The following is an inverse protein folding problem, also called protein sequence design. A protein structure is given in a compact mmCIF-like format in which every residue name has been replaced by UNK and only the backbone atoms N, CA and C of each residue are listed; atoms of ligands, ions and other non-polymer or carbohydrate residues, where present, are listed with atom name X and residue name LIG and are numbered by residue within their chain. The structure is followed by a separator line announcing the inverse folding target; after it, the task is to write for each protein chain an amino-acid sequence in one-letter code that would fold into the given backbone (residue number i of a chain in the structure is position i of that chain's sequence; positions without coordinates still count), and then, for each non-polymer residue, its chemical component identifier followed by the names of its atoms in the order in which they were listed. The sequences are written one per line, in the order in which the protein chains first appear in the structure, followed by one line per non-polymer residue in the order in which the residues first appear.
data_IF_312624067526
#
_entry.id   IF_312624067526
#
_cell.length_a   1.000
_cell.length_b   1.000
_cell.length_c   1.000
_cell.angle_alpha   90.00
_cell.angle_beta   90.00
_cell.angle_gamma   90.00
#
_symmetry.space_group_name_H-M   'P 1'
#
loop_
_entity.id
_entity.type
_entity.pdbx_description
1 polymer ?
#
# COMPACT_ATOMS: atom_id res chain seq x y z
N UNK A 1 4.36 93.87 12.28
CA UNK A 1 3.94 92.84 10.94
C UNK A 1 5.36 92.70 9.95
N UNK A 2 5.28 91.24 9.57
CA UNK A 2 7.08 91.05 9.26
C UNK A 2 6.43 90.48 7.70
N UNK A 3 7.19 90.43 6.66
CA UNK A 3 7.20 90.54 5.44
C UNK A 3 7.20 88.94 5.10
N UNK A 4 6.31 88.75 4.05
CA UNK A 4 6.76 87.10 3.43
C UNK A 4 7.67 87.37 2.90
N UNK A 5 8.83 86.13 2.59
CA UNK A 5 9.79 85.47 1.70
C UNK A 5 8.90 84.84 0.71
N UNK A 6 9.16 85.41 -0.61
CA UNK A 6 8.54 84.29 -1.36
C UNK A 6 9.72 83.41 -1.89
N UNK A 7 9.77 82.03 -1.99
CA UNK A 7 10.82 81.17 -2.66
C UNK A 7 10.33 81.00 -3.99
N UNK A 8 11.46 81.49 -5.04
CA UNK A 8 11.03 80.45 -6.35
C UNK A 8 11.44 79.24 -6.62
N UNK A 9 10.76 78.35 -7.12
CA UNK A 9 11.48 77.11 -7.12
C UNK A 9 12.09 76.73 -8.53
N UNK A 10 13.36 76.91 -9.04
CA UNK A 10 13.94 76.62 -10.48
C UNK A 10 13.67 75.69 -10.51
N UNK A 11 12.85 75.02 -11.59
CA UNK A 11 12.88 73.61 -12.54
C UNK A 11 14.33 73.96 -13.13
N UNK A 12 15.09 73.07 -13.35
CA UNK A 12 16.13 72.45 -14.02
C UNK A 12 15.83 71.39 -15.32
N UNK A 13 15.80 71.41 -16.43
CA UNK A 13 15.05 70.68 -17.74
C UNK A 13 16.47 69.83 -17.65
N UNK A 14 16.15 68.74 -17.28
CA UNK A 14 17.77 67.27 -17.27
C UNK A 14 16.89 67.43 -19.16
N UNK A 15 17.92 67.56 -20.06
CA UNK A 15 17.83 66.80 -21.26
C UNK A 15 18.83 66.05 -21.81
N UNK A 16 17.76 64.99 -21.83
CA UNK A 16 18.73 63.59 -22.84
C UNK A 16 19.21 62.52 -21.95
N UNK A 17 18.30 61.70 -21.58
CA UNK A 17 18.80 60.72 -21.10
C UNK A 17 18.08 59.39 -21.10
N UNK A 18 17.40 59.65 -22.38
CA UNK A 18 16.10 58.80 -22.64
C UNK A 18 16.79 57.32 -23.19
N UNK A 19 18.04 57.43 -23.24
CA UNK A 19 18.19 55.82 -23.84
C UNK A 19 19.04 54.81 -22.42
N UNK A 20 19.71 55.45 -21.51
CA UNK A 20 20.13 55.16 -19.99
C UNK A 20 18.99 54.32 -19.73
N UNK A 21 17.76 55.25 -19.37
CA UNK A 21 16.18 54.92 -18.34
C UNK A 21 16.35 53.18 -19.02
N UNK A 22 15.68 53.16 -20.46
CA UNK A 22 15.36 51.76 -21.11
C UNK A 22 16.01 50.82 -20.67
N UNK A 23 17.51 50.94 -20.50
CA UNK A 23 18.54 49.88 -20.10
C UNK A 23 18.11 49.32 -18.83
N UNK A 24 18.28 50.71 -18.14
CA UNK A 24 18.10 50.13 -16.50
C UNK A 24 17.01 49.32 -16.25
N UNK A 25 15.77 49.53 -16.46
CA UNK A 25 14.57 49.13 -16.75
C UNK A 25 14.19 47.98 -17.01
N UNK A 26 15.31 47.61 -18.04
CA UNK A 26 14.76 46.42 -18.70
C UNK A 26 15.85 45.37 -18.26
N UNK A 27 16.96 45.77 -17.59
CA UNK A 27 17.72 44.71 -16.30
C UNK A 27 16.73 44.64 -15.43
N UNK A 28 16.00 45.59 -15.06
CA UNK A 28 14.95 45.76 -13.70
C UNK A 28 14.54 44.08 -13.70
N UNK A 29 13.09 44.71 -14.61
CA UNK A 29 12.09 43.88 -15.17
C UNK A 29 12.80 42.09 -15.86
N UNK A 30 14.01 42.26 -15.91
CA UNK A 30 14.84 40.91 -16.13
C UNK A 30 14.85 40.45 -14.74
N UNK A 31 15.51 41.03 -13.69
CA UNK A 31 15.97 40.84 -12.67
C UNK A 31 14.93 40.26 -11.26
N UNK A 32 13.90 41.16 -11.68
CA UNK A 32 12.77 40.55 -11.37
C UNK A 32 11.76 39.14 -11.99
N UNK A 33 12.02 39.23 -13.35
CA UNK A 33 11.35 37.75 -13.84
C UNK A 33 12.18 36.50 -13.22
N UNK A 34 13.51 36.77 -12.93
CA UNK A 34 14.67 35.83 -12.65
C UNK A 34 14.08 35.45 -11.67
N UNK A 35 13.81 35.89 -10.30
CA UNK A 35 13.06 35.87 -9.12
C UNK A 35 11.92 34.96 -9.11
N UNK A 36 10.93 35.94 -10.22
CA UNK A 36 10.21 35.08 -10.46
C UNK A 36 10.03 33.88 -10.87
N UNK A 37 10.81 33.63 -11.83
CA UNK A 37 10.94 32.43 -12.56
C UNK A 37 11.63 31.26 -11.34
N UNK A 38 12.45 31.45 -10.03
CA UNK A 38 12.94 30.75 -8.78
C UNK A 38 11.84 30.46 -8.42
N UNK A 39 10.55 31.16 -7.84
CA UNK A 39 10.04 30.87 -6.96
C UNK A 39 8.79 30.20 -7.71
N UNK A 40 8.67 29.84 -9.10
CA UNK A 40 7.50 29.53 -9.76
C UNK A 40 7.81 28.14 -9.93
N UNK A 41 9.68 27.90 -10.10
CA UNK A 41 9.84 26.59 -9.95
C UNK A 41 9.81 25.92 -9.19
N UNK A 42 9.94 26.30 -7.52
CA UNK A 42 9.38 25.57 -6.47
C UNK A 42 7.61 25.45 -6.12
N UNK A 43 7.03 25.79 -6.66
CA UNK A 43 5.43 26.20 -7.08
C UNK A 43 5.15 24.54 -7.91
N UNK A 44 6.13 24.39 -9.07
CA UNK A 44 5.94 23.08 -10.23
C UNK A 44 6.14 21.85 -9.33
N UNK A 45 7.04 22.39 -7.68
CA UNK A 45 7.53 20.80 -7.17
C UNK A 45 6.62 20.23 -6.19
N UNK A 46 5.63 20.82 -5.54
CA UNK A 46 4.52 20.91 -4.98
C UNK A 46 3.62 19.96 -5.70
N UNK A 47 3.27 20.21 -7.09
CA UNK A 47 2.24 19.58 -7.67
C UNK A 47 2.57 17.96 -7.78
N UNK A 48 3.83 17.38 -8.16
CA UNK A 48 4.10 16.05 -8.17
C UNK A 48 4.14 15.22 -6.83
N UNK A 49 4.64 16.28 -5.65
CA UNK A 49 4.50 15.60 -4.46
C UNK A 49 3.42 15.65 -3.91
N UNK A 50 1.94 16.68 -4.29
CA UNK A 50 0.63 16.68 -3.77
C UNK A 50 -0.16 15.23 -4.72
N UNK A 51 0.45 14.99 -5.56
CA UNK A 51 0.12 14.00 -6.61
C UNK A 51 0.39 12.76 -5.98
N UNK A 52 1.39 12.39 -5.59
CA UNK A 52 2.37 11.60 -4.89
C UNK A 52 1.42 10.75 -3.77
N UNK A 53 1.44 12.28 -2.88
CA UNK A 53 0.83 11.88 -1.46
C UNK A 53 -0.62 11.44 -1.51
N UNK A 54 -1.50 11.71 -2.34
CA UNK A 54 -2.89 11.51 -3.02
C UNK A 54 -2.48 9.82 -3.44
N UNK A 55 -1.85 9.59 -4.20
CA UNK A 55 -1.91 7.94 -4.43
C UNK A 55 -1.68 7.13 -2.98
N UNK A 56 -0.69 8.00 -2.81
CA UNK A 56 -0.23 7.18 -1.19
C UNK A 56 -1.28 6.95 -0.20
N UNK A 57 -2.34 7.85 -0.11
CA UNK A 57 -3.18 7.89 0.68
C UNK A 57 -4.25 6.73 0.34
N UNK A 58 -4.56 6.77 -0.98
CA UNK A 58 -5.25 6.12 -1.81
C UNK A 58 -5.30 4.56 -1.74
N UNK A 59 -3.76 4.59 -1.84
CA UNK A 59 -3.48 2.97 -1.80
C UNK A 59 -3.44 2.53 -0.22
N UNK A 60 -3.36 3.21 0.58
CA UNK A 60 -3.50 3.41 2.27
C UNK A 60 -4.56 3.07 2.61
N UNK A 61 -5.82 3.72 1.81
CA UNK A 61 -7.08 3.36 2.17
C UNK A 61 -7.66 2.28 1.75
N UNK A 62 -7.07 1.55 0.43
CA UNK A 62 -7.36 0.39 -0.39
C UNK A 62 -7.05 -0.87 0.59
N UNK A 63 -5.98 -0.85 1.51
CA UNK A 63 -5.03 -1.74 2.00
C UNK A 63 -6.22 -2.00 3.37
N UNK A 64 -6.25 -0.88 4.62
CA UNK A 64 -7.55 -0.59 5.14
C UNK A 64 -8.70 -1.28 5.04
N UNK A 65 -9.21 -1.21 3.66
CA UNK A 65 -11.15 -1.61 2.87
C UNK A 65 -10.53 -3.27 2.86
N UNK A 66 -9.63 -3.28 2.23
CA UNK A 66 -9.41 -5.16 1.96
C UNK A 66 -9.21 -5.76 3.36
N UNK A 67 -8.74 -5.74 4.47
CA UNK A 67 -8.55 -5.97 5.18
C UNK A 67 -9.82 -5.97 6.27
N UNK A 68 -10.31 -4.51 6.13
CA UNK A 68 -11.84 -4.92 6.78
C UNK A 68 -13.36 -5.51 6.34
N UNK A 69 -12.97 -5.65 4.74
CA UNK A 69 -13.54 -7.13 3.97
C UNK A 69 -13.33 -8.03 4.71
N UNK A 70 -12.46 -8.62 4.57
CA UNK A 70 -11.61 -10.01 4.90
C UNK A 70 -11.92 -10.29 6.69
N UNK A 71 -12.08 -9.23 7.33
CA UNK A 71 -12.59 -9.28 8.84
C UNK A 71 -14.15 -9.47 8.80
N UNK A 72 -15.09 -9.03 7.81
CA UNK A 72 -15.99 -8.62 8.11
C UNK A 72 -16.67 -10.37 7.45
N UNK A 73 -16.28 -10.33 6.29
CA UNK A 73 -16.29 -12.12 5.85
C UNK A 73 -15.88 -13.09 7.21
N UNK A 74 -15.29 -13.16 7.93
CA UNK A 74 -14.33 -13.86 8.32
C UNK A 74 -15.92 -13.85 9.97
N UNK A 75 -16.08 -12.27 10.25
CA UNK A 75 -17.25 -11.98 11.21
C UNK A 75 -18.77 -12.74 11.08
N UNK A 76 -19.12 -12.94 9.47
CA UNK A 76 -20.42 -13.24 9.04
C UNK A 76 -19.92 -15.27 8.74
N UNK A 77 -19.09 -15.39 8.62
CA UNK A 77 -18.53 -16.91 8.38
C UNK A 77 -17.49 -17.63 9.15
N UNK A 78 -17.75 -17.66 10.44
CA UNK A 78 -16.87 -17.86 11.07
C UNK A 78 -16.60 -19.45 10.66
N UNK A 79 -15.07 -20.12 10.81
CA UNK A 79 -14.25 -21.15 10.04
C UNK A 79 -14.35 -21.52 8.83
N UNK A 80 -15.00 -20.16 8.37
CA UNK A 80 -14.44 -19.98 6.30
C UNK A 80 -13.66 -20.62 6.13
N UNK A 81 -13.66 -20.62 4.86
CA UNK A 81 -12.06 -20.76 4.16
C UNK A 81 -10.90 -20.21 4.28
N UNK A 82 -10.75 -19.32 4.54
CA UNK A 82 -9.31 -18.33 4.94
C UNK A 82 -9.10 -19.41 6.35
N UNK A 83 -10.07 -18.95 7.49
CA UNK A 83 -9.68 -19.56 8.43
C UNK A 83 -9.29 -20.80 8.59
N UNK A 84 -9.79 -21.81 7.81
CA UNK A 84 -9.57 -23.06 7.20
C UNK A 84 -8.09 -23.53 7.11
N UNK A 85 -7.74 -22.75 6.00
CA UNK A 85 -6.36 -23.17 5.38
C UNK A 85 -5.14 -22.46 6.51
N UNK A 86 -5.96 -21.45 7.04
CA UNK A 86 -4.93 -20.43 8.26
C UNK A 86 -4.44 -21.32 9.39
N UNK A 87 -5.46 -21.97 9.98
CA UNK A 87 -5.59 -23.14 11.38
C UNK A 87 -5.53 -24.49 10.60
N UNK A 88 -4.49 -24.65 9.42
CA UNK A 88 -4.23 -25.80 8.91
C UNK A 88 -3.47 -26.68 9.99
N UNK A 89 -3.50 -27.96 9.97
CA UNK A 89 -2.74 -28.49 11.04
C UNK A 89 -0.99 -29.10 10.16
N UNK A 90 -0.25 -29.24 10.68
CA UNK A 90 0.99 -29.78 9.79
C UNK A 90 2.36 -28.96 9.51
N UNK A 91 3.27 -29.04 9.76
CA UNK A 91 4.49 -28.24 9.54
C UNK A 91 4.77 -28.20 8.26
N UNK A 92 3.74 -28.90 7.00
CA UNK A 92 4.11 -28.55 6.07
C UNK A 92 3.45 -27.28 5.26
N UNK A 93 2.37 -26.72 6.51
CA UNK A 93 1.13 -25.25 6.30
C UNK A 93 1.96 -23.93 6.62
N UNK A 94 3.06 -24.15 7.61
CA UNK A 94 4.04 -23.10 8.04
C UNK A 94 4.41 -22.49 7.07
N UNK A 95 4.79 -21.19 7.18
CA UNK A 95 5.35 -20.38 5.69
C UNK A 95 4.43 -20.94 4.61
N UNK A 96 3.20 -21.00 4.59
CA UNK A 96 2.38 -21.18 3.05
C UNK A 96 1.64 -20.51 2.77
N UNK A 97 1.88 -19.76 1.63
CA UNK A 97 0.85 -18.71 1.25
C UNK A 97 -0.46 -18.44 1.17
N UNK A 98 -1.53 -18.23 1.28
CA UNK A 98 -2.30 -17.86 0.77
C UNK A 98 -2.52 -16.56 -0.03
N UNK A 99 -3.36 -16.53 -1.25
CA UNK A 99 -2.91 -15.35 -1.86
C UNK A 99 -4.39 -15.30 -2.85
N UNK A 100 -4.73 -14.05 -2.24
CA UNK A 100 -5.81 -13.81 -3.46
C UNK A 100 -6.50 -12.12 -3.39
N UNK A 101 -7.10 -12.21 -4.96
CA UNK A 101 -6.53 -10.20 -5.55
C UNK A 101 -8.42 -9.67 -4.93
N UNK A 102 -8.55 -8.61 -4.04
CA UNK A 102 -9.39 -8.21 -4.00
C UNK A 102 -9.42 -6.52 -4.75
N UNK A 103 -10.69 -6.54 -5.27
CA UNK A 103 -11.39 -5.32 -5.96
C UNK A 103 -11.63 -4.74 -5.59
N UNK A 104 -12.37 -3.41 -5.64
CA UNK A 104 -13.16 -2.41 -5.38
C UNK A 104 -14.34 -2.96 -5.24
N UNK A 105 -15.13 -3.47 -5.82
CA UNK A 105 -16.45 -3.63 -6.61
C UNK A 105 -16.64 -5.49 -5.80
N UNK A 106 -15.58 -5.91 -5.20
CA UNK A 106 -15.29 -7.37 -4.81
C UNK A 106 -16.63 -7.28 -3.84
N UNK A 107 -17.46 -8.36 -3.87
CA UNK A 107 -18.58 -8.49 -2.70
C UNK A 107 -18.76 -9.98 -2.25
N UNK A 108 -17.57 -10.73 -2.90
CA UNK A 108 -17.32 -11.95 -2.10
C UNK A 108 -15.71 -11.89 -2.47
N UNK A 109 -15.01 -11.75 -1.59
CA UNK A 109 -12.90 -11.50 -1.66
C UNK A 109 -12.86 -13.03 -0.97
N UNK A 110 -13.50 -14.21 -0.46
CA UNK A 110 -12.66 -14.99 -0.61
C UNK A 110 -13.74 -16.48 -0.75
N UNK A 111 -13.17 -16.58 -2.75
CA UNK A 111 -13.92 -18.04 -2.71
C UNK A 111 -12.92 -19.32 -3.02
N UNK A 112 -13.13 -20.19 -2.49
CA UNK A 112 -12.44 -21.84 -2.51
C UNK A 112 -11.29 -21.76 -3.78
N UNK A 113 -12.74 -21.85 -4.89
CA UNK A 113 -11.82 -21.88 -6.36
C UNK A 113 -10.80 -20.54 -6.49
N UNK A 114 -11.14 -19.62 -6.39
CA UNK A 114 -10.02 -18.31 -7.03
C UNK A 114 -8.59 -18.16 -6.14
N UNK A 115 -8.80 -18.90 -4.81
CA UNK A 115 -7.62 -18.78 -3.77
C UNK A 115 -6.20 -19.23 -4.45
N UNK A 116 -5.30 -18.29 -4.36
CA UNK A 116 -4.00 -18.98 -4.40
C UNK A 116 -3.35 -19.59 -3.49
N UNK A 117 -2.22 -20.66 -3.61
CA UNK A 117 -1.78 -21.42 -2.22
C UNK A 117 -0.37 -21.31 -3.15
N UNK A 118 0.99 -20.81 -2.50
CA UNK A 118 2.34 -21.34 -2.58
C UNK A 118 2.78 -22.00 -1.02
N UNK A 119 2.92 -23.46 -1.33
CA UNK A 119 3.70 -23.80 0.01
C UNK A 119 5.25 -23.49 0.13
N UNK A 120 5.87 -23.61 1.54
CA UNK A 120 7.01 -22.73 1.17
C UNK A 120 8.27 -23.94 0.76
N UNK A 121 8.11 -25.33 0.47
CA UNK A 121 8.67 -25.60 -0.81
C UNK A 121 8.80 -25.77 -2.06
N UNK A 122 7.69 -24.90 -2.61
CA UNK A 122 7.30 -24.48 -3.82
C UNK A 122 7.02 -23.12 -4.35
N UNK A 123 8.15 -22.71 -5.42
CA UNK A 123 8.02 -21.54 -5.65
C UNK A 123 6.69 -21.32 -6.70
N UNK A 124 5.71 -22.17 -6.68
CA UNK A 124 4.85 -21.35 -7.82
C UNK A 124 3.78 -21.30 -7.24
N UNK A 125 2.79 -20.70 -7.65
CA UNK A 125 1.81 -20.46 -6.81
C UNK A 125 0.62 -21.94 -7.80
N UNK A 126 0.10 -22.60 -7.41
CA UNK A 126 -0.89 -23.67 -7.65
C UNK A 126 -1.97 -22.93 -8.45
N UNK A 127 -2.42 -21.85 -7.89
CA UNK A 127 -3.47 -21.53 -8.59
C UNK A 127 -3.89 -20.08 -8.59
N UNK A 128 -4.72 -19.40 -9.49
CA UNK A 128 -4.89 -18.19 -10.49
C UNK A 128 -5.32 -16.80 -9.28
N UNK A 129 -5.46 -17.06 -8.04
CA UNK A 129 -5.04 -16.03 -6.72
C UNK A 129 -4.82 -14.89 -7.26
N UNK A 130 -3.74 -14.80 -7.64
CA UNK A 130 -2.57 -13.26 -7.53
C UNK A 130 -3.87 -12.41 -8.20
N UNK A 131 -3.66 -11.34 -8.17
CA UNK A 131 -4.13 -9.85 -8.91
C UNK A 131 -3.37 -10.03 -10.34
N UNK A 132 -3.91 -9.75 -11.32
CA UNK A 132 -3.84 -9.97 -12.68
C UNK A 132 -3.89 -8.84 -13.41
N UNK A 133 -2.89 -8.04 -13.56
CA UNK A 133 -2.96 -6.59 -14.54
C UNK A 133 -3.23 -6.53 -15.48
N UNK A 134 -3.91 -7.94 -16.33
CA UNK A 134 -3.89 -7.48 -17.62
C UNK A 134 -5.94 -8.17 -17.38
N UNK A 135 -6.55 -8.46 -16.45
CA UNK A 135 -7.71 -8.62 -16.41
C UNK A 135 -8.34 -7.41 -16.23
N UNK A 136 -9.09 -7.28 -17.03
CA UNK A 136 -9.99 -6.30 -17.88
C UNK A 136 -10.67 -5.65 -16.49
N UNK A 137 -11.00 -6.00 -15.59
CA UNK A 137 -11.86 -5.51 -14.21
C UNK A 137 -10.27 -4.92 -13.06
N UNK A 138 -9.23 -4.86 -13.88
CA UNK A 138 -8.29 -4.90 -12.67
C UNK A 138 -7.28 -3.78 -13.31
N UNK A 139 -7.37 -3.70 -14.72
CA UNK A 139 -6.21 -2.90 -15.84
C UNK A 139 -6.69 -1.47 -15.85
N UNK A 140 -8.09 -1.04 -15.93
CA UNK A 140 -8.30 -0.33 -16.46
C UNK A 140 -8.48 1.63 -15.47
N UNK A 141 -7.03 1.60 -14.77
CA UNK A 141 -6.72 2.78 -13.86
C UNK A 141 -7.41 2.15 -12.19
N UNK A 142 -7.92 1.01 -12.00
CA UNK A 142 -8.51 1.08 -10.71
C UNK A 142 -7.22 0.50 -9.70
N UNK A 143 -7.51 0.73 -8.39
CA UNK A 143 -6.89 0.25 -7.54
C UNK A 143 -6.73 -1.16 -7.58
N UNK A 144 -5.87 -2.53 -7.53
CA UNK A 144 -6.14 -3.43 -6.96
C UNK A 144 -5.12 -3.62 -5.46
N UNK A 145 -5.75 -4.43 -4.35
CA UNK A 145 -5.31 -5.17 -3.63
C UNK A 145 -4.60 -6.45 -3.72
N UNK A 146 -3.11 -6.75 -3.83
CA UNK A 146 -3.18 -8.53 -3.66
C UNK A 146 -2.94 -8.87 -2.08
N UNK A 147 -4.20 -9.76 -1.09
CA UNK A 147 -3.87 -9.88 0.08
C UNK A 147 -2.85 -11.33 -0.17
N UNK A 148 -1.96 -11.57 1.07
CA UNK A 148 -1.00 -12.74 0.80
C UNK A 148 -1.06 -12.88 2.79
N UNK A 149 -1.48 -14.10 2.86
CA UNK A 149 -1.73 -14.58 4.39
C UNK A 149 -0.80 -15.75 4.65
N UNK A 150 -0.10 -15.66 5.50
CA UNK A 150 0.89 -16.57 5.68
C UNK A 150 1.07 -16.74 7.63
N UNK A 151 0.78 -18.48 7.89
CA UNK A 151 0.94 -19.20 8.53
C UNK A 151 2.40 -18.64 9.57
N UNK A 152 2.36 -18.46 10.69
CA UNK A 152 3.67 -18.03 11.12
C UNK A 152 4.10 -19.24 11.97
N UNK A 153 5.16 -19.36 11.45
CA UNK A 153 5.64 -20.27 13.38
C UNK A 153 5.58 -19.69 13.88
N UNK A 154 5.14 -20.37 15.54
CA UNK A 154 5.40 -19.91 16.75
C UNK A 154 7.04 -19.44 17.21
N UNK A 155 6.85 -18.48 17.90
CA UNK A 155 8.32 -18.28 18.50
C UNK A 155 8.74 -19.04 19.30
N UNK A 156 9.43 -19.21 19.31
CA UNK A 156 9.97 -20.33 20.15
C UNK A 156 10.29 -19.77 21.98
N UNK A 157 10.03 -18.62 22.09
CA UNK A 157 10.47 -17.72 23.24
C UNK A 157 9.09 -18.10 24.09
N UNK A 158 8.17 -18.20 23.68
CA UNK A 158 6.89 -18.42 23.96
C UNK A 158 6.52 -19.85 24.07
N UNK A 159 7.09 -20.62 24.97
CA UNK A 159 6.63 -21.65 25.48
C UNK A 159 5.21 -21.94 25.62
N UNK A 160 4.50 -22.86 25.26
CA UNK A 160 3.01 -23.52 24.78
C UNK A 160 2.12 -21.91 24.30
N UNK A 161 2.59 -20.80 23.64
CA UNK A 161 2.08 -20.12 23.07
C UNK A 161 0.66 -20.78 22.10
N UNK A 162 1.14 -22.01 21.60
CA UNK A 162 0.21 -22.56 20.39
C UNK A 162 -1.09 -23.03 21.06
N UNK A 163 -0.59 -23.14 22.34
CA UNK A 163 -1.21 -24.69 23.05
C UNK A 163 -2.80 -23.65 23.59
N UNK A 164 -4.17 -24.23 23.23
CA UNK A 164 -5.31 -23.92 24.27
C UNK A 164 -4.63 -24.51 25.68
N UNK A 165 -5.16 -23.54 26.43
CA UNK A 165 -5.54 -23.82 27.85
C UNK A 165 -6.27 -25.07 28.44
N UNK A 166 -5.61 -25.78 29.29
CA UNK A 166 -6.11 -26.55 29.81
C UNK A 166 -6.18 -28.28 29.14
N UNK A 167 -5.61 -28.40 27.97
CA UNK A 167 -5.39 -29.34 27.11
C UNK A 167 -3.86 -29.82 27.30
N UNK A 168 -3.42 -31.03 26.76
CA UNK A 168 -1.96 -31.36 26.51
C UNK A 168 -2.24 -31.20 24.85
N UNK A 169 -1.47 -31.66 23.85
CA UNK A 169 -1.24 -31.81 22.38
C UNK A 169 -1.50 -33.16 22.22
N UNK A 170 -1.53 -34.05 23.60
CA UNK A 170 -2.31 -35.53 22.81
C UNK A 170 -3.43 -35.33 22.97
N UNK A 171 -4.34 -34.91 23.80
CA UNK A 171 -6.05 -34.72 23.86
C UNK A 171 -6.73 -34.33 22.64
N UNK A 172 -6.17 -33.83 21.74
CA UNK A 172 -6.80 -33.00 20.94
C UNK A 172 -6.99 -34.31 19.38
N UNK A 173 -7.14 -35.05 19.96
CA UNK A 173 -7.41 -35.88 18.56
C UNK A 173 -8.89 -36.20 18.52
N UNK A 174 -9.44 -35.21 17.54
CA UNK A 174 -10.75 -35.12 16.78
C UNK A 174 -10.92 -36.31 16.44
N UNK A 175 -12.00 -37.36 16.13
CA UNK A 175 -12.37 -38.64 15.54
C UNK A 175 -12.35 -38.17 14.04
N UNK A 176 -12.11 -37.19 13.83
CA UNK A 176 -11.95 -36.73 11.94
C UNK A 176 -10.76 -36.18 11.66
N UNK A 177 -9.88 -36.71 12.72
CA UNK A 177 -8.26 -36.31 11.72
C UNK A 177 -7.79 -34.91 11.39
N UNK A 178 -8.66 -34.07 12.41
CA UNK A 178 -7.89 -32.60 12.18
C UNK A 178 -7.95 -32.32 13.73
N UNK A 179 -6.88 -32.18 14.06
CA UNK A 179 -6.48 -31.36 15.08
C UNK A 179 -6.39 -30.36 15.52
N UNK A 180 -7.31 -29.92 16.40
CA UNK A 180 -8.46 -29.06 16.36
C UNK A 180 -7.78 -27.56 17.09
N UNK A 181 -8.45 -26.43 16.99
CA UNK A 181 -7.95 -25.06 17.19
C UNK A 181 -6.41 -24.94 17.94
N UNK A 182 -5.64 -24.52 16.98
CA UNK A 182 -3.89 -24.67 17.39
C UNK A 182 -4.16 -22.96 17.51
N UNK A 183 -3.40 -21.99 18.46
CA UNK A 183 -3.67 -20.95 18.85
C UNK A 183 -2.31 -20.19 17.61
N UNK A 184 -2.59 -20.28 16.73
CA UNK A 184 -0.92 -20.42 15.48
C UNK A 184 -1.55 -18.74 15.13
N UNK A 185 -0.31 -17.97 15.42
CA UNK A 185 -0.24 -16.67 14.88
C UNK A 185 0.20 -16.96 13.27
N UNK A 186 -0.81 -15.94 13.07
CA UNK A 186 -0.64 -15.35 11.06
C UNK A 186 -0.19 -14.05 10.84
N UNK A 187 0.37 -14.29 9.57
CA UNK A 187 0.33 -12.15 9.14
C UNK A 187 -0.59 -12.20 7.87
N UNK A 188 -1.21 -11.34 7.81
CA UNK A 188 -1.60 -10.77 6.52
C UNK A 188 -0.76 -9.60 6.12
N UNK A 189 -0.30 -9.96 4.64
CA UNK A 189 -0.04 -8.61 3.89
C UNK A 189 -1.10 -7.97 2.50
N UNK A 190 -1.32 -6.77 3.13
CA UNK A 190 -2.16 -5.81 2.05
C UNK A 190 -1.12 -5.11 0.96
N UNK A 191 -1.43 -5.93 -0.22
CA UNK A 191 -0.49 -4.98 -1.20
C UNK A 191 -1.39 -4.10 -2.06
N UNK A 192 -1.49 -3.06 -2.14
CA UNK A 192 -2.65 -2.19 -2.77
C UNK A 192 -1.54 -2.05 -4.29
N UNK A 193 -1.77 -2.01 -5.03
CA UNK A 193 -1.32 -1.03 -5.95
C UNK A 193 -2.19 -0.56 -7.14
N UNK A 194 -1.49 0.63 -8.17
CA UNK A 194 -1.69 1.18 -9.28
C UNK A 194 -1.59 0.79 -10.44
N UNK A 195 -2.35 -0.86 -11.33
CA UNK A 195 -1.35 -1.62 -12.48
C UNK A 195 -0.89 -0.42 -14.03
N UNK A 196 -1.98 0.98 -14.05
CA UNK A 196 -1.78 1.55 -14.93
C UNK A 196 -1.03 2.37 -14.66
N UNK A 197 0.12 2.92 -13.81
CA UNK A 197 0.27 3.92 -13.45
C UNK A 197 1.87 3.96 -14.19
N UNK A 198 2.04 4.66 -15.01
CA UNK A 198 3.07 4.60 -15.83
C UNK A 198 2.98 3.71 -17.36
N UNK A 199 4.36 3.29 -17.54
CA UNK A 199 4.59 2.56 -19.23
C UNK A 199 5.07 1.52 -19.04
N UNK A 200 4.34 0.20 -17.95
CA UNK A 200 4.89 -0.64 -17.44
C UNK A 200 3.96 -1.69 -18.59
N UNK A 201 4.89 -2.45 -18.42
CA UNK A 201 3.40 -4.06 -19.21
C UNK A 201 2.77 -4.56 -18.04
N UNK A 202 1.83 -5.54 -17.98
CA UNK A 202 0.84 -5.63 -16.96
C UNK A 202 1.73 -6.92 -17.14
N UNK A 203 2.74 -7.64 -18.15
CA UNK A 203 3.63 -8.94 -17.81
C UNK A 203 4.65 -8.97 -16.79
N UNK A 204 5.10 -7.15 -16.90
CA UNK A 204 6.06 -6.87 -15.54
C UNK A 204 5.36 -7.38 -14.05
N UNK A 205 4.34 -6.41 -14.16
CA UNK A 205 3.73 -6.26 -13.06
C UNK A 205 3.03 -7.50 -12.35
N UNK A 206 2.49 -8.55 -13.45
CA UNK A 206 2.44 -9.68 -12.80
C UNK A 206 3.13 -10.37 -12.46
N UNK A 207 4.94 -10.28 -12.87
CA UNK A 207 5.76 -11.36 -12.49
C UNK A 207 6.09 -10.77 -11.20
N UNK A 208 6.05 -9.35 -10.93
CA UNK A 208 6.48 -8.91 -9.52
C UNK A 208 5.05 -9.60 -8.41
N UNK A 209 3.74 -10.08 -8.62
CA UNK A 209 2.98 -10.48 -8.19
C UNK A 209 2.79 -11.82 -8.15
N UNK A 210 3.70 -12.42 -8.66
CA UNK A 210 3.82 -13.89 -8.31
C UNK A 210 4.89 -13.97 -7.21
N UNK A 211 6.03 -12.82 -6.97
CA UNK A 211 6.79 -13.22 -6.34
C UNK A 211 6.50 -13.27 -4.48
N UNK A 212 7.46 -13.62 -3.75
CA UNK A 212 7.21 -14.05 -2.09
C UNK A 212 6.60 -12.53 -1.59
N UNK A 213 5.55 -12.54 -0.76
CA UNK A 213 4.74 -11.31 0.11
C UNK A 213 5.93 -9.86 0.07
N UNK A 214 7.27 -10.19 0.91
CA UNK A 214 8.13 -9.56 1.16
C UNK A 214 9.39 -8.73 -0.26
N UNK A 215 8.97 -9.42 -1.26
CA UNK A 215 9.40 -9.23 -2.54
C UNK A 215 8.85 -8.66 -3.39
N UNK A 216 7.42 -8.14 -3.09
CA UNK A 216 6.32 -8.01 -4.12
C UNK A 216 6.49 -6.23 -4.38
N UNK A 217 7.07 -5.36 -3.06
CA UNK A 217 7.10 -4.22 -2.99
C UNK A 217 8.03 -3.64 -3.49
N UNK A 218 9.70 -3.97 -3.05
CA UNK A 218 11.01 -3.86 -3.86
C UNK A 218 10.82 -3.96 -5.62
N UNK A 219 10.02 -5.25 -6.08
CA UNK A 219 9.69 -5.27 -7.33
C UNK A 219 8.86 -4.43 -8.68
N UNK A 220 7.40 -4.08 -7.94
CA UNK A 220 6.76 -2.98 -7.79
C UNK A 220 7.87 -1.22 -8.11
N UNK A 221 8.80 -0.96 -6.99
CA UNK A 221 9.45 -0.18 -7.10
C UNK A 221 10.34 0.22 -8.05
N UNK A 222 11.35 -1.23 -8.37
CA UNK A 222 12.06 -0.82 -9.35
C UNK A 222 11.23 -0.65 -11.14
N UNK A 223 10.16 -1.47 -10.84
CA UNK A 223 9.42 -0.88 -12.03
C UNK A 223 8.75 0.30 -12.01
N UNK A 224 8.78 0.96 -10.87
CA UNK A 224 8.42 2.74 -10.62
C UNK A 224 6.79 2.49 -10.75
N UNK A 225 6.17 1.68 -10.36
CA UNK A 225 4.37 1.30 -10.53
C UNK A 225 4.25 1.78 -8.57
N UNK A 226 3.58 2.84 -8.36
CA UNK A 226 2.82 2.93 -7.02
C UNK A 226 2.14 1.58 -6.56
N UNK A 227 2.72 1.64 -5.31
CA UNK A 227 2.12 0.49 -4.43
C UNK A 227 1.98 1.38 -2.49
N UNK A 228 1.73 0.25 -1.87
CA UNK A 228 1.75 0.44 -0.78
C UNK A 228 1.22 -0.75 0.06
N UNK A 229 2.35 -1.49 1.35
CA UNK A 229 2.19 -2.64 1.85
C UNK A 229 1.77 -2.06 3.48
N UNK A 230 1.00 -2.96 3.75
CA UNK A 230 0.43 -3.20 5.07
C UNK A 230 0.31 -4.54 5.98
N UNK A 231 0.90 -4.83 6.71
CA UNK A 231 1.05 -6.00 7.53
C UNK A 231 0.21 -5.91 8.40
N UNK A 232 -0.68 -7.08 8.95
CA UNK A 232 -1.16 -7.06 10.09
C UNK A 232 -0.70 -8.78 10.84
N UNK A 233 -0.73 -8.70 11.72
CA UNK A 233 -0.39 -10.00 13.00
C UNK A 233 -2.16 -10.13 13.59
N UNK A 234 -2.33 -11.55 13.35
CA UNK A 234 -3.54 -12.25 13.84
C UNK A 234 -2.79 -13.50 14.92
N UNK A 235 -3.91 -13.82 15.79
CA UNK A 235 -4.23 -14.79 16.33
C UNK A 235 -5.79 -15.01 16.34
N UNK A 236 -5.75 -16.32 16.28
CA UNK A 236 -7.50 -16.88 15.97
C UNK A 236 -7.06 -17.48 17.72
N UNK A 237 -8.38 -17.59 18.15
CA UNK A 237 -8.67 -17.57 19.83
C UNK A 237 -9.92 -18.58 19.30
N UNK A 238 -10.20 -20.17 19.65
CA UNK A 238 -11.07 -20.58 19.87
C UNK A 238 -12.14 -20.19 20.83
N UNK A 239 -13.20 -20.23 20.22
CA UNK A 239 -14.73 -19.97 21.05
C UNK A 239 -14.57 -20.64 22.47
N UNK A 240 -14.25 -20.22 23.30
CA UNK A 240 -14.39 -21.12 24.49
C UNK A 240 -12.80 -21.45 25.35
N UNK A 241 -11.62 -21.26 24.39
CA UNK A 241 -10.99 -21.80 24.93
C UNK A 241 -9.80 -20.57 25.03
N UNK A 242 -9.22 -20.19 26.12
CA UNK A 242 -8.11 -19.11 26.24
C UNK A 242 -6.40 -20.36 25.20
N UNK A 243 -6.29 -18.76 24.32
CA UNK A 243 -4.16 -19.39 24.02
C UNK A 243 -3.75 -19.03 25.32
N UNK A 244 -2.73 -19.74 25.29
CA UNK A 244 -1.28 -19.58 26.20
C UNK A 244 -0.84 -18.30 26.03
#
# INVERSE_FOLDING_TARGET
MNPIHKQSITYKPMSHERGATLIIVMFMLILIALIGVMVFKNSTSDLRIATASQISTLLFQANSNAFAKVEKENHQNPGGSLEYYMTHPGDEWVDTEIIFCVGEDDTKIFDKGTIGIRKPSDDRIRTTGHCDANDPKISGGRIVTQMVYIQSKQDALEAFGGEVAGTSSNDLETPTGHNPASCKPFKGYAISLLPSYGNVSAGDINACLLKKADDIATCLNELGVPNNVQVQTYRIEPKSIKCL
#
